data_IF_999344726285
#
_entry.id   IF_999344726285
#
_cell.length_a   1.000
_cell.length_b   1.000
_cell.length_c   1.000
_cell.angle_alpha   90.00
_cell.angle_beta   90.00
_cell.angle_gamma   90.00
#
_symmetry.space_group_name_H-M   'P 1'
#
loop_
_entity.id
_entity.type
_entity.pdbx_description
1 polymer ?
#
# COMPACT_ATOMS: atom_id res chain seq x y z
N UNK A 1 -0.48 0.61 -63.38
CA UNK A 1 0.46 1.40 -62.38
C UNK A 1 -0.23 2.17 -61.74
N UNK A 2 -0.54 1.61 -60.38
CA UNK A 2 -1.04 2.79 -58.97
C UNK A 2 -0.03 3.73 -58.80
N UNK A 3 0.11 4.97 -58.73
CA UNK A 3 0.93 5.79 -58.25
C UNK A 3 0.46 6.47 -57.01
N UNK A 4 1.34 5.76 -55.81
CA UNK A 4 0.90 6.05 -54.54
C UNK A 4 1.35 7.29 -53.96
N UNK A 5 0.71 8.83 -54.04
CA UNK A 5 0.39 10.00 -53.57
C UNK A 5 0.66 10.19 -51.95
N UNK A 6 1.73 10.43 -51.24
CA UNK A 6 1.64 11.02 -49.81
C UNK A 6 0.69 11.97 -49.76
N UNK A 7 -0.38 11.52 -48.89
CA UNK A 7 -1.02 12.51 -47.98
C UNK A 7 -0.33 12.87 -46.83
N UNK A 8 0.20 14.32 -46.61
CA UNK A 8 0.20 14.36 -45.21
C UNK A 8 -0.90 15.54 -45.04
N UNK A 9 -1.79 14.91 -43.64
CA UNK A 9 -2.73 15.89 -42.73
C UNK A 9 -1.84 16.50 -41.86
N UNK A 10 -2.59 17.96 -42.31
CA UNK A 10 -1.66 18.61 -41.03
C UNK A 10 -3.19 19.25 -40.52
N UNK A 11 -2.99 19.07 -39.22
CA UNK A 11 -3.90 19.50 -38.14
C UNK A 11 -3.16 20.63 -37.43
N UNK A 12 -3.92 21.88 -37.51
CA UNK A 12 -3.20 22.91 -37.30
C UNK A 12 -4.29 22.67 -35.16
N UNK A 13 -3.42 22.92 -34.81
CA UNK A 13 -3.20 22.81 -33.38
C UNK A 13 -3.18 21.72 -32.55
N UNK A 14 -2.58 20.70 -33.31
CA UNK A 14 -2.08 19.28 -32.73
C UNK A 14 -0.62 19.43 -31.27
N UNK A 15 -0.61 18.83 -30.91
CA UNK A 15 0.32 18.70 -29.81
C UNK A 15 1.71 18.20 -30.97
N UNK A 16 2.54 18.54 -31.25
CA UNK A 16 3.76 17.68 -32.14
C UNK A 16 3.73 16.14 -31.41
N UNK A 17 4.49 15.49 -32.00
CA UNK A 17 4.20 13.71 -31.48
C UNK A 17 5.06 13.87 -30.63
N UNK A 18 6.22 14.33 -30.60
CA UNK A 18 7.73 14.46 -29.43
C UNK A 18 6.72 14.62 -27.95
N UNK A 19 5.75 15.85 -28.18
CA UNK A 19 5.21 16.34 -27.13
C UNK A 19 3.92 15.37 -26.31
N UNK A 20 3.07 15.33 -27.43
CA UNK A 20 2.00 14.23 -27.16
C UNK A 20 3.17 12.72 -26.40
N UNK A 21 4.35 12.46 -26.82
CA UNK A 21 4.68 11.14 -26.26
C UNK A 21 5.23 11.69 -24.52
N UNK A 22 6.23 12.58 -24.42
CA UNK A 22 6.42 13.27 -23.04
C UNK A 22 4.73 13.34 -22.36
N UNK A 23 3.53 13.90 -22.83
CA UNK A 23 2.48 13.68 -21.66
C UNK A 23 2.14 12.50 -21.25
N UNK A 24 2.03 11.49 -22.25
CA UNK A 24 1.67 10.03 -21.91
C UNK A 24 2.62 9.75 -21.50
N UNK A 25 3.92 9.79 -21.31
CA UNK A 25 4.78 9.18 -20.02
C UNK A 25 4.83 10.07 -19.04
N UNK A 26 4.08 10.97 -18.98
CA UNK A 26 3.77 12.22 -17.49
C UNK A 26 2.40 11.02 -17.14
N UNK A 27 1.82 11.29 -17.97
CA UNK A 27 0.06 10.94 -17.08
C UNK A 27 0.90 9.34 -16.43
N UNK A 28 1.45 8.45 -17.74
CA UNK A 28 1.35 6.80 -16.59
C UNK A 28 2.49 7.16 -15.63
N UNK A 29 2.93 8.21 -15.17
CA UNK A 29 3.75 8.82 -14.18
C UNK A 29 3.42 8.56 -12.92
N UNK A 30 1.99 9.88 -12.83
CA UNK A 30 0.86 10.49 -12.36
C UNK A 30 0.37 9.07 -11.80
N UNK A 31 -0.80 8.59 -12.84
CA UNK A 31 -1.56 6.84 -12.70
C UNK A 31 -0.74 5.77 -11.73
N UNK A 32 0.32 5.59 -12.11
CA UNK A 32 1.73 4.79 -11.38
C UNK A 32 1.70 5.30 -10.19
N UNK A 33 1.61 6.37 -9.79
CA UNK A 33 2.45 7.18 -8.21
C UNK A 33 0.71 6.90 -7.21
N UNK A 34 -0.68 7.52 -8.27
CA UNK A 34 -1.67 7.25 -7.69
C UNK A 34 -2.17 5.91 -6.89
N UNK A 35 -1.45 5.15 -8.21
CA UNK A 35 -1.81 3.54 -7.84
C UNK A 35 -1.11 2.81 -6.51
N UNK A 36 0.18 3.66 -6.35
CA UNK A 36 0.92 3.54 -5.09
C UNK A 36 0.59 3.72 -4.27
N UNK A 37 0.40 5.45 -4.09
CA UNK A 37 -0.34 6.00 -2.75
C UNK A 37 -1.73 4.88 -2.62
N UNK A 38 -2.56 4.78 -3.59
CA UNK A 38 -3.77 3.61 -3.28
C UNK A 38 -3.47 2.68 -2.48
N UNK A 39 -2.59 1.62 -2.82
CA UNK A 39 -2.28 0.00 -2.52
C UNK A 39 -1.40 0.56 -0.75
N UNK A 40 -0.37 1.75 -0.77
CA UNK A 40 -0.20 2.12 0.64
C UNK A 40 -1.46 2.36 1.61
N UNK A 41 -2.28 3.08 1.08
CA UNK A 41 -3.13 3.54 2.36
C UNK A 41 -4.30 2.54 2.53
N UNK A 42 -4.29 1.49 1.77
CA UNK A 42 -5.31 -0.06 1.75
C UNK A 42 -4.59 -0.91 2.62
N UNK A 43 -3.52 -0.86 2.64
CA UNK A 43 -2.64 -1.80 2.88
C UNK A 43 -1.93 -1.04 5.09
N UNK A 44 -2.32 0.11 4.65
CA UNK A 44 -2.40 0.88 6.18
C UNK A 44 -3.51 0.73 7.26
N UNK A 45 -4.45 0.74 6.29
CA UNK A 45 -6.03 0.73 7.05
C UNK A 45 -5.45 -0.91 7.38
N UNK A 46 -5.39 -1.75 6.28
CA UNK A 46 -5.70 -3.44 6.41
C UNK A 46 -4.65 -3.51 8.37
N UNK A 47 -3.80 -2.68 8.29
CA UNK A 47 -2.70 -2.74 9.68
C UNK A 47 -3.43 -2.36 10.85
N UNK A 48 -4.39 -1.01 10.22
CA UNK A 48 -4.67 -0.19 12.00
C UNK A 48 -6.03 -1.28 12.09
N UNK A 49 -6.89 -2.07 11.10
CA UNK A 49 -8.06 -2.80 11.52
C UNK A 49 -7.50 -3.99 12.35
N UNK A 50 -6.55 -4.66 11.89
CA UNK A 50 -6.30 -5.79 12.41
C UNK A 50 -5.19 -5.42 13.46
N UNK A 51 -4.85 -4.47 14.16
CA UNK A 51 -4.57 -3.99 15.54
C UNK A 51 -5.69 -4.11 16.87
N UNK A 52 -6.99 -3.14 16.01
CA UNK A 52 -7.72 -2.80 16.21
C UNK A 52 -8.68 -4.30 16.90
N UNK A 53 -8.86 -4.82 15.90
CA UNK A 53 -9.55 -6.41 16.38
C UNK A 53 -8.57 -7.36 16.86
N UNK A 54 -7.65 -7.67 16.75
CA UNK A 54 -6.56 -8.15 17.59
C UNK A 54 -6.28 -7.84 19.00
N UNK A 55 -6.77 -7.04 19.27
CA UNK A 55 -6.53 -6.33 20.69
C UNK A 55 -8.25 -6.44 21.88
N UNK A 56 -9.23 -6.24 20.82
CA UNK A 56 -10.46 -6.81 21.41
C UNK A 56 -10.44 -8.00 21.39
N UNK A 57 -9.83 -8.92 20.62
CA UNK A 57 -10.39 -10.45 20.44
C UNK A 57 -9.27 -11.01 21.66
N UNK A 58 -8.05 -10.72 22.03
CA UNK A 58 -7.13 -10.78 23.37
C UNK A 58 -7.66 -10.36 24.58
N UNK A 59 -8.78 -9.32 24.57
CA UNK A 59 -9.09 -8.88 25.57
C UNK A 59 -10.60 -9.18 26.43
N UNK A 60 -10.88 -10.26 24.81
CA UNK A 60 -12.72 -10.62 25.60
C UNK A 60 -12.41 -11.84 25.04
N UNK A 61 -12.42 -12.86 23.75
CA UNK A 61 -12.50 -14.46 23.42
C UNK A 61 -10.96 -15.09 23.82
N UNK A 62 -10.13 -14.46 23.93
CA UNK A 62 -8.69 -15.35 23.96
C UNK A 62 -8.05 -15.16 25.50
N UNK A 63 -8.66 -14.34 25.86
CA UNK A 63 -8.63 -13.96 27.59
C UNK A 63 -7.85 -15.28 28.19
N UNK A 64 -9.29 -16.67 28.05
CA UNK A 64 -9.24 -17.50 28.83
C UNK A 64 -8.14 -18.75 28.17
N UNK A 65 -7.89 -18.73 26.59
CA UNK A 65 -6.97 -19.65 26.29
C UNK A 65 -5.46 -19.40 25.62
N UNK A 66 -4.94 -17.55 26.57
CA UNK A 66 -3.82 -17.26 26.17
C UNK A 66 -2.88 -17.06 27.66
N UNK A 67 -1.99 -16.99 27.90
CA UNK A 67 -1.06 -16.75 28.84
C UNK A 67 -1.34 -15.57 29.10
N UNK A 68 -1.16 -14.94 30.66
CA UNK A 68 -0.67 -13.59 30.70
C UNK A 68 0.59 -13.01 30.00
N UNK A 69 1.67 -13.71 29.91
CA UNK A 69 2.51 -13.68 29.24
C UNK A 69 2.57 -13.44 27.63
N UNK A 70 1.91 -14.11 27.44
CA UNK A 70 1.65 -14.61 25.89
C UNK A 70 0.84 -13.44 25.22
N UNK A 71 -0.19 -12.33 26.01
CA UNK A 71 -1.39 -12.01 26.25
C UNK A 71 -0.33 -10.20 26.26
N UNK A 72 0.56 -9.97 26.91
CA UNK A 72 1.29 -8.62 27.36
C UNK A 72 2.18 -8.27 26.28
N UNK A 73 3.02 -9.97 26.17
CA UNK A 73 3.85 -9.97 24.84
C UNK A 73 3.25 -9.30 23.23
N UNK A 74 2.41 -9.86 23.01
CA UNK A 74 1.48 -9.89 21.89
C UNK A 74 0.53 -8.33 21.72
N UNK A 75 0.17 -7.19 23.03
CA UNK A 75 0.11 -6.14 23.09
C UNK A 75 1.38 -4.94 22.90
N UNK A 76 2.01 -5.43 23.90
CA UNK A 76 3.51 -4.70 23.20
C UNK A 76 4.14 -4.86 21.83
N UNK A 77 3.63 -5.66 20.95
CA UNK A 77 3.74 -5.72 19.54
C UNK A 77 3.16 -5.07 18.61
N UNK A 78 1.77 -5.00 19.30
CA UNK A 78 0.93 -4.05 18.35
C UNK A 78 0.81 -2.97 18.70
N UNK A 79 1.09 -2.98 19.84
CA UNK A 79 1.88 -0.86 20.14
C UNK A 79 2.62 -0.41 19.55
N UNK A 80 4.51 -1.56 19.51
CA UNK A 80 5.14 -1.33 18.73
C UNK A 80 4.93 -0.90 17.42
N UNK A 81 3.85 -1.61 16.90
CA UNK A 81 3.58 -1.63 15.60
C UNK A 81 3.03 -0.10 15.06
N UNK A 82 1.47 0.02 15.93
CA UNK A 82 1.15 1.42 16.14
C UNK A 82 1.78 2.49 15.98
N UNK A 83 2.92 2.91 17.08
CA UNK A 83 3.85 3.45 17.38
C UNK A 83 4.50 3.87 15.85
N UNK A 84 4.86 3.12 15.15
CA UNK A 84 5.93 2.26 13.63
C UNK A 84 5.29 3.03 13.08
N UNK A 85 3.59 3.22 12.52
CA UNK A 85 2.58 3.35 11.89
C UNK A 85 2.19 4.67 11.79
N UNK A 86 2.54 5.66 13.45
CA UNK A 86 2.36 7.23 13.44
C UNK A 86 4.33 7.77 13.46
N UNK A 87 5.32 6.72 13.70
CA UNK A 87 6.50 8.01 13.32
C UNK A 87 7.09 7.90 12.04
N UNK A 88 6.92 7.07 11.12
CA UNK A 88 7.56 6.61 10.22
C UNK A 88 7.23 6.73 8.54
N UNK A 89 6.13 7.56 8.80
CA UNK A 89 5.10 7.82 7.84
C UNK A 89 5.32 8.15 6.43
N UNK A 90 6.25 8.69 6.01
CA UNK A 90 6.38 9.27 4.98
C UNK A 90 7.39 8.50 4.06
N UNK A 91 8.14 7.41 3.94
CA UNK A 91 9.65 6.63 3.40
C UNK A 91 9.13 5.60 3.55
N UNK A 92 8.79 4.60 4.13
CA UNK A 92 8.66 3.24 3.74
C UNK A 92 7.44 2.66 2.80
N UNK A 93 8.75 1.47 2.14
CA UNK A 93 7.65 0.69 1.18
C UNK A 93 6.63 -0.02 1.56
N UNK A 94 6.07 -0.36 0.14
CA UNK A 94 4.92 -1.81 0.49
C UNK A 94 5.71 -2.80 0.78
N UNK A 95 6.61 -3.01 1.02
CA UNK A 95 7.35 -4.59 1.17
C UNK A 95 7.23 -4.13 2.83
N UNK A 96 7.74 -3.43 3.01
CA UNK A 96 7.66 -3.53 4.61
C UNK A 96 6.78 -3.24 5.70
N UNK A 97 5.49 -2.87 4.88
CA UNK A 97 4.20 -2.94 5.64
C UNK A 97 3.91 -4.87 5.60
N UNK A 98 3.98 -5.23 4.37
CA UNK A 98 3.73 -6.60 4.58
C UNK A 98 4.75 -7.41 5.21
N UNK A 99 5.50 -7.15 5.37
CA UNK A 99 6.50 -8.47 6.00
C UNK A 99 6.42 -7.57 7.59
N UNK A 100 6.03 -6.79 8.20
CA UNK A 100 4.98 -6.34 9.32
C UNK A 100 3.83 -6.94 9.75
N UNK A 101 3.18 -6.68 8.94
CA UNK A 101 1.65 -7.81 9.01
C UNK A 101 1.80 -8.94 8.99
N UNK A 102 2.86 -9.60 8.56
CA UNK A 102 3.33 -11.26 8.14
C UNK A 102 3.80 -11.41 9.39
N UNK A 103 4.63 -10.77 9.70
CA UNK A 103 5.27 -10.95 11.51
C UNK A 103 3.92 -10.84 12.32
N UNK A 104 3.47 -10.06 12.39
CA UNK A 104 2.34 -9.87 13.60
C UNK A 104 1.40 -11.12 13.22
N UNK A 105 0.64 -11.57 12.04
CA UNK A 105 -0.30 -12.28 12.01
C UNK A 105 0.36 -13.43 12.37
N UNK A 106 1.67 -14.20 11.96
CA UNK A 106 2.07 -15.57 12.37
C UNK A 106 2.20 -15.21 14.05
N UNK A 107 2.62 -14.41 14.40
CA UNK A 107 2.23 -14.43 16.16
C UNK A 107 0.81 -14.75 16.33
N UNK A 108 -0.17 -13.70 16.07
CA UNK A 108 -1.40 -13.89 16.44
C UNK A 108 -1.57 -15.49 16.22
N UNK A 109 -1.61 -16.01 15.05
CA UNK A 109 -1.96 -17.95 14.85
C UNK A 109 -1.32 -18.35 15.79
N UNK A 110 -0.56 -17.68 16.16
CA UNK A 110 0.79 -18.80 17.63
C UNK A 110 0.26 -18.90 19.01
N UNK A 111 -0.88 -17.83 18.86
CA UNK A 111 -1.64 -17.43 20.67
C UNK A 111 -3.17 -18.16 20.08
#
# INVERSE_FOLDING_TARGET
MKTSIPVTEIVYGAMGTADVQKANAKEFEMALQDHVMEDTKDRKNVTESYAYDMGDKLSDIYQEFVTDSERENFIAKLQEMEDWLYKDREDETRGVYISKIEELKKQGDLI
#
